data_IF_024047222183
#
_entry.id   IF_024047222183
#
_cell.length_a   1.000
_cell.length_b   1.000
_cell.length_c   1.000
_cell.angle_alpha   90.00
_cell.angle_beta   90.00
_cell.angle_gamma   90.00
#
_symmetry.space_group_name_H-M   'P 1'
#
loop_
_entity.id
_entity.type
_entity.pdbx_description
1 polymer ?
#
# COMPACT_ATOMS: atom_id res chain seq x y z
N UNK A 1 -5.25 -3.45 -11.57
CA UNK A 1 -6.00 -3.75 -11.82
C UNK A 1 -6.28 -4.96 -12.13
N UNK A 2 -6.15 -4.59 -14.13
CA UNK A 2 -6.75 -5.01 -15.86
C UNK A 2 -6.12 -6.79 -15.09
N UNK A 3 -5.27 -7.16 -14.64
CA UNK A 3 -5.03 -8.68 -14.52
C UNK A 3 -5.43 -9.11 -13.62
N UNK A 4 -6.00 -8.55 -11.89
CA UNK A 4 -6.73 -9.31 -11.20
C UNK A 4 -8.35 -9.48 -12.28
N UNK A 5 -8.75 -8.40 -12.98
CA UNK A 5 -9.71 -8.49 -13.75
C UNK A 5 -9.80 -10.23 -14.61
N UNK A 6 -8.75 -10.40 -15.39
CA UNK A 6 -8.41 -11.47 -15.90
C UNK A 6 -8.69 -12.63 -14.96
N UNK A 7 -7.43 -12.69 -14.11
CA UNK A 7 -7.68 -14.04 -13.26
C UNK A 7 -9.22 -13.81 -12.59
N UNK A 8 -10.17 -13.14 -12.16
CA UNK A 8 -11.10 -13.59 -12.09
C UNK A 8 -12.55 -14.25 -13.19
N UNK A 9 -12.08 -13.50 -14.30
CA UNK A 9 -12.48 -13.99 -15.57
C UNK A 9 -12.40 -15.56 -15.85
N UNK A 10 -11.38 -15.77 -15.74
CA UNK A 10 -10.01 -17.11 -15.79
C UNK A 10 -10.81 -18.22 -14.78
N UNK A 11 -11.38 -17.96 -13.82
CA UNK A 11 -11.51 -18.56 -12.50
C UNK A 11 -10.18 -19.05 -11.89
N UNK A 12 -9.04 -18.36 -11.57
CA UNK A 12 -7.72 -18.60 -11.16
C UNK A 12 -7.93 -18.06 -9.66
N UNK A 13 -7.68 -19.26 -8.84
CA UNK A 13 -7.88 -18.69 -7.10
C UNK A 13 -6.76 -17.99 -7.13
N UNK A 14 -6.62 -16.90 -5.86
CA UNK A 14 -5.62 -16.16 -5.68
C UNK A 14 -5.33 -16.43 -4.04
N UNK A 15 -4.93 -17.17 -3.62
CA UNK A 15 -4.44 -17.95 -2.23
C UNK A 15 -4.34 -17.01 -1.06
N UNK A 16 -3.11 -15.63 -2.01
CA UNK A 16 -1.97 -14.66 -0.95
C UNK A 16 -1.70 -13.91 -1.91
N UNK A 17 -1.84 -12.48 -1.17
CA UNK A 17 -1.15 -11.45 -2.24
C UNK A 17 -0.10 -10.75 -1.34
N UNK A 18 1.41 -10.37 -1.93
CA UNK A 18 2.48 -9.85 -1.65
C UNK A 18 1.99 -8.23 -2.39
N UNK A 19 2.47 -7.08 -1.40
CA UNK A 19 2.61 -6.60 -2.68
C UNK A 19 3.78 -5.23 -2.25
N UNK A 20 4.04 -4.50 -2.73
CA UNK A 20 5.02 -2.92 -2.62
C UNK A 20 4.13 -2.06 -2.99
N UNK A 21 4.10 -0.53 -2.53
CA UNK A 21 3.92 0.55 -3.05
C UNK A 21 2.09 0.57 -3.51
N UNK A 22 2.19 1.07 -5.05
CA UNK A 22 1.07 0.79 -5.16
C UNK A 22 0.31 -0.28 -5.34
N UNK A 23 1.37 -1.46 -5.71
CA UNK A 23 1.16 -2.83 -5.60
C UNK A 23 0.47 -3.52 -3.95
N UNK A 24 1.03 -2.14 -2.80
CA UNK A 24 0.10 -2.96 -1.76
C UNK A 24 -0.86 -2.04 -1.51
N UNK A 25 -1.51 -0.75 -2.04
CA UNK A 25 -2.79 -0.70 -2.33
C UNK A 25 -3.80 -1.11 -3.10
N UNK A 26 -3.38 -1.58 -4.37
CA UNK A 26 -4.29 -2.46 -5.00
C UNK A 26 -4.51 -4.00 -4.53
N UNK A 27 -3.36 -4.34 -4.16
CA UNK A 27 -3.12 -6.09 -3.65
C UNK A 27 -4.12 -5.83 -2.45
N UNK A 28 -4.12 -4.99 -1.40
CA UNK A 28 -4.47 -4.72 0.17
C UNK A 28 -5.96 -4.87 -0.34
N UNK A 29 -6.91 -3.91 -1.17
CA UNK A 29 -8.18 -3.29 -1.26
C UNK A 29 -8.68 -4.73 -2.24
N UNK A 30 -7.78 -5.44 -3.07
CA UNK A 30 -8.66 -6.69 -3.68
C UNK A 30 -8.89 -7.80 -2.23
N UNK A 31 -7.74 -8.13 -1.38
CA UNK A 31 -7.21 -8.54 -0.46
C UNK A 31 -8.47 -8.13 1.14
N UNK A 32 -9.05 -7.46 0.75
CA UNK A 32 -10.43 -7.63 1.73
C UNK A 32 -11.88 -7.49 1.23
N UNK A 33 -11.82 -8.02 -0.64
CA UNK A 33 -12.49 -8.74 -1.11
C UNK A 33 -13.63 -7.85 -1.83
N UNK A 34 -13.04 -6.68 -2.45
CA UNK A 34 -13.17 -5.86 -3.21
C UNK A 34 -13.31 -6.50 -4.70
N UNK A 35 -13.88 -6.83 -5.54
CA UNK A 35 -13.95 -7.40 -6.63
C UNK A 35 -12.83 -6.22 -7.56
N UNK A 36 -12.94 -6.78 -9.12
CA UNK A 36 -11.60 -5.73 -10.10
C UNK A 36 -12.47 -4.97 -10.45
N UNK A 37 -13.60 -5.03 -10.71
CA UNK A 37 -14.75 -4.36 -10.97
C UNK A 37 -14.87 -2.93 -10.20
N UNK A 38 -15.09 -3.47 -9.31
CA UNK A 38 -15.34 -2.10 -8.13
C UNK A 38 -14.40 -1.52 -7.91
N UNK A 39 -12.76 -1.91 -8.38
CA UNK A 39 -11.38 -1.40 -8.09
C UNK A 39 -10.98 -0.44 -9.31
N UNK A 40 -11.47 -0.75 -10.29
CA UNK A 40 -11.78 0.36 -11.69
C UNK A 40 -12.57 0.96 -11.51
N UNK A 41 -13.64 1.13 -11.17
CA UNK A 41 -14.56 2.10 -10.53
C UNK A 41 -13.72 3.54 -9.72
N UNK A 42 -13.30 2.72 -8.30
CA UNK A 42 -13.06 3.68 -7.15
C UNK A 42 -11.65 3.95 -7.46
N UNK A 43 -10.52 3.38 -8.33
CA UNK A 43 -9.34 4.18 -8.48
C UNK A 43 -9.09 5.20 -9.29
N UNK A 44 -10.04 5.77 -10.33
CA UNK A 44 -10.02 7.02 -11.01
C UNK A 44 -10.37 7.73 -10.12
N UNK A 45 -11.50 7.63 -8.97
CA UNK A 45 -11.97 8.59 -8.28
C UNK A 45 -11.09 9.60 -7.22
N UNK A 46 -9.85 8.74 -7.16
CA UNK A 46 -9.17 8.94 -6.26
C UNK A 46 -8.30 10.34 -6.98
N UNK A 47 -8.47 11.53 -5.79
CA UNK A 47 -7.85 12.06 -6.64
C UNK A 47 -6.39 12.42 -6.25
N UNK A 48 -5.78 11.51 -7.12
CA UNK A 48 -4.46 11.70 -6.50
C UNK A 48 -3.32 12.97 -6.72
N UNK A 49 -3.78 13.93 -7.51
CA UNK A 49 -3.16 15.23 -7.26
C UNK A 49 -3.25 15.95 -5.74
N UNK A 50 -4.19 15.48 -5.22
CA UNK A 50 -4.36 16.24 -3.74
C UNK A 50 -4.02 15.18 -2.87
N UNK A 51 -4.19 13.97 -2.95
CA UNK A 51 -3.45 12.73 -2.92
C UNK A 51 -2.02 12.74 -2.53
N UNK A 52 -1.57 13.27 -3.72
CA UNK A 52 0.14 12.83 -3.70
C UNK A 52 0.59 14.58 -3.34
N UNK A 53 -0.29 15.98 -3.04
CA UNK A 53 0.57 16.92 -2.58
C UNK A 53 1.14 16.72 -0.75
N UNK A 54 2.50 16.91 -0.60
CA UNK A 54 2.60 17.23 0.65
C UNK A 54 1.89 18.71 0.79
N UNK A 55 1.48 18.99 1.75
CA UNK A 55 1.29 20.15 2.71
C UNK A 55 2.57 20.98 2.43
N UNK A 56 2.08 21.97 2.54
CA UNK A 56 3.24 23.01 1.94
C UNK A 56 3.37 23.27 3.43
N UNK A 57 5.60 22.86 3.66
CA UNK A 57 5.99 23.28 5.12
C UNK A 57 6.33 24.44 5.49
N UNK A 58 5.50 25.50 5.16
CA UNK A 58 5.77 27.21 5.61
C UNK A 58 5.23 27.62 6.59
N UNK A 59 3.63 27.01 7.00
CA UNK A 59 2.84 27.49 7.38
C UNK A 59 2.29 26.88 8.90
N UNK A 60 3.20 25.82 9.43
CA UNK A 60 3.06 24.77 10.01
C UNK A 60 4.36 25.50 11.46
N UNK A 61 3.85 25.86 12.67
CA UNK A 61 5.37 26.19 14.06
C UNK A 61 5.70 24.48 13.95
N UNK A 62 7.11 25.01 14.37
CA UNK A 62 7.91 24.22 14.83
C UNK A 62 7.82 22.62 15.04
N UNK A 63 6.74 23.12 16.72
CA UNK A 63 6.50 21.78 17.06
C UNK A 63 5.42 21.22 16.89
N UNK A 64 4.93 21.60 16.04
CA UNK A 64 3.63 20.99 15.18
C UNK A 64 4.16 20.73 14.00
N UNK A 65 5.22 20.59 13.32
CA UNK A 65 5.97 20.17 12.29
C UNK A 65 6.64 19.13 12.91
N UNK A 66 7.26 19.09 14.18
CA UNK A 66 7.58 17.58 14.50
C UNK A 66 6.49 16.87 14.60
N UNK A 67 5.14 16.83 15.34
CA UNK A 67 4.12 16.26 14.93
C UNK A 67 3.39 16.04 13.79
N UNK A 68 2.97 16.79 12.88
CA UNK A 68 2.83 17.02 11.35
C UNK A 68 3.64 16.12 10.99
N UNK A 69 5.00 16.22 10.69
CA UNK A 69 5.72 15.33 10.21
C UNK A 69 5.29 13.20 10.41
N UNK A 70 5.00 13.58 10.88
CA UNK A 70 4.47 11.94 11.47
C UNK A 70 2.89 12.01 10.92
N UNK A 71 2.09 13.06 10.97
CA UNK A 71 0.19 12.58 10.59
C UNK A 71 0.20 13.30 9.08
N UNK A 72 1.13 14.51 8.72
CA UNK A 72 0.85 15.10 7.52
C UNK A 72 1.21 14.44 5.87
N UNK A 73 0.85 13.39 5.94
CA UNK A 73 0.80 12.89 3.94
C UNK A 73 -0.60 13.24 4.23
N UNK A 74 -1.47 13.70 2.63
CA UNK A 74 -2.69 14.30 2.56
C UNK A 74 -3.59 13.00 2.34
N UNK A 75 -3.54 11.90 2.44
CA UNK A 75 -3.86 10.76 2.89
C UNK A 75 -4.89 10.51 4.01
N UNK A 76 -5.48 11.06 4.45
CA UNK A 76 -6.65 11.29 5.41
C UNK A 76 -7.80 10.27 4.95
N UNK A 77 -7.36 8.92 5.81
CA UNK A 77 -8.40 7.74 5.58
C UNK A 77 -8.69 8.38 6.48
N UNK A 78 -10.63 8.49 6.43
CA UNK A 78 -11.82 8.49 7.66
C UNK A 78 -12.40 7.66 7.07
N UNK A 79 -12.94 7.07 8.87
CA UNK A 79 -13.48 6.40 9.03
C UNK A 79 -15.38 6.60 8.49
N UNK A 80 -16.25 5.70 7.90
CA UNK A 80 -17.53 6.19 7.98
C UNK A 80 -18.16 5.00 7.80
N UNK A 81 -19.04 5.11 8.47
CA UNK A 81 -20.28 3.56 8.41
C UNK A 81 -18.86 2.37 8.72
N UNK A 82 -18.19 2.55 9.39
CA UNK A 82 -17.66 1.23 9.54
C UNK A 82 -16.61 0.76 8.54
N UNK A 83 -16.30 1.74 7.36
CA UNK A 83 -15.20 1.27 6.48
C UNK A 83 -13.94 2.68 6.63
N UNK A 84 -13.14 2.36 6.31
CA UNK A 84 -11.97 3.18 5.65
C UNK A 84 -12.44 3.80 4.45
N UNK A 85 -12.87 5.32 4.87
CA UNK A 85 -12.71 6.10 3.42
C UNK A 85 -11.28 6.91 3.52
N UNK A 86 -10.57 6.33 2.48
CA UNK A 86 -9.65 7.05 1.19
C UNK A 86 -10.72 7.89 0.99
N UNK A 87 -10.03 9.08 0.38
CA UNK A 87 -10.65 10.46 -0.31
C UNK A 87 -11.75 10.20 -0.77
N UNK A 88 -12.12 8.35 -1.33
CA UNK A 88 -13.40 8.36 -1.89
C UNK A 88 -13.61 6.54 -1.77
N UNK A 89 -13.46 6.14 -0.05
CA UNK A 89 -14.06 5.03 0.08
C UNK A 89 -13.83 3.71 -0.28
N UNK A 90 -12.25 3.36 -0.41
CA UNK A 90 -11.67 2.71 -1.29
C UNK A 90 -11.81 0.88 -0.57
N UNK A 91 -11.84 0.93 0.70
CA UNK A 91 -10.90 -0.22 2.01
C UNK A 91 -12.60 -0.06 3.18
N UNK A 92 -13.37 -0.83 3.53
CA UNK A 92 -13.70 -1.87 4.28
C UNK A 92 -12.82 -2.08 5.49
N UNK A 93 -13.23 -0.77 6.54
CA UNK A 93 -12.25 -1.29 7.88
C UNK A 93 -12.79 -2.85 8.69
N UNK A 94 -12.05 -3.75 8.37
CA UNK A 94 -12.29 -4.01 9.66
C UNK A 94 -10.93 -4.07 9.92
N UNK A 95 -10.64 -3.32 11.37
CA UNK A 95 -9.72 -3.66 12.50
C UNK A 95 -8.79 -5.24 12.46
N UNK A 96 -8.27 -4.98 11.50
CA UNK A 96 -7.75 -7.05 11.16
C UNK A 96 -6.48 -6.93 11.33
N UNK A 97 -6.35 -6.98 13.05
CA UNK A 97 -4.93 -6.90 13.34
C UNK A 97 -3.80 -7.97 12.59
N UNK A 98 -4.43 -9.09 12.03
CA UNK A 98 -4.00 -9.64 11.33
C UNK A 98 -4.34 -10.37 10.21
N UNK A 99 -3.24 -9.80 8.98
CA UNK A 99 -3.80 -9.87 7.65
C UNK A 99 -3.74 -11.52 6.80
N UNK A 100 -3.66 -12.18 7.70
CA UNK A 100 -3.72 -13.59 7.37
C UNK A 100 -5.46 -14.17 7.34
N UNK A 101 -5.63 -12.93 7.65
CA UNK A 101 -6.91 -13.08 7.86
C UNK A 101 -8.44 -12.16 6.98
N UNK A 102 -7.53 -11.53 6.63
CA UNK A 102 -8.38 -11.31 5.58
C UNK A 102 -8.95 -12.19 4.58
N UNK A 103 -10.03 -12.00 3.59
CA UNK A 103 -10.67 -12.62 2.51
C UNK A 103 -9.46 -13.68 2.06
N UNK A 104 -8.66 -12.59 1.54
CA UNK A 104 -7.20 -13.10 0.81
C UNK A 104 -5.88 -12.95 1.87
N UNK A 105 -5.12 -14.06 2.25
CA UNK A 105 -4.11 -13.36 2.83
C UNK A 105 -3.44 -12.40 2.24
N UNK A 106 -2.59 -11.26 2.98
CA UNK A 106 -1.68 -10.18 2.69
C UNK A 106 -0.73 -9.94 3.01
N UNK A 107 0.25 -9.23 2.45
CA UNK A 107 1.73 -8.84 3.01
C UNK A 107 1.55 -7.74 2.35
N UNK A 108 2.38 -6.61 3.43
CA UNK A 108 2.94 -4.82 2.73
C UNK A 108 4.24 -4.73 2.56
N UNK A 109 5.14 -4.93 1.82
CA UNK A 109 6.68 -4.84 2.03
C UNK A 109 7.23 -2.99 2.15
N UNK A 110 7.65 -3.11 3.27
CA UNK A 110 7.97 -1.48 3.35
C UNK A 110 9.88 -1.71 3.69
N UNK A 111 10.39 -0.36 3.61
CA UNK A 111 11.72 -0.49 3.91
C UNK A 111 12.01 0.42 5.42
N UNK A 112 12.71 -0.14 6.26
CA UNK A 112 13.68 0.29 7.26
C UNK A 112 13.90 1.60 7.41
N UNK A 113 13.70 2.40 7.36
CA UNK A 113 14.88 3.59 6.91
C UNK A 113 15.82 4.35 7.46
N UNK A 114 16.39 3.46 8.97
CA UNK A 114 17.25 3.22 9.58
C UNK A 114 18.36 2.25 9.10
N UNK A 115 17.78 0.88 8.88
CA UNK A 115 18.69 0.02 8.89
C UNK A 115 19.32 -0.14 7.45
N UNK A 116 18.00 0.21 6.46
CA UNK A 116 17.57 -0.40 5.00
C UNK A 116 17.01 -1.86 4.63
N UNK A 117 16.94 -2.21 6.43
CA UNK A 117 16.29 -3.72 5.91
C UNK A 117 14.87 -3.22 5.29
N UNK A 118 14.53 -4.96 4.72
CA UNK A 118 13.05 -4.99 4.04
C UNK A 118 11.96 -5.56 5.55
N UNK A 119 11.35 -5.17 5.64
CA UNK A 119 9.75 -4.80 6.70
C UNK A 119 8.84 -5.53 6.01
N UNK A 120 8.28 -6.59 6.18
CA UNK A 120 7.14 -7.44 5.56
C UNK A 120 5.90 -6.97 7.12
N UNK A 121 4.94 -6.42 6.59
CA UNK A 121 3.92 -6.35 7.47
C UNK A 121 3.04 -7.43 7.13
N UNK A 122 2.18 -7.83 8.17
CA UNK A 122 1.45 -9.08 8.09
C UNK A 122 0.61 -8.96 9.38
N UNK A 123 0.66 -7.72 10.04
CA UNK A 123 -0.39 -7.46 11.12
C UNK A 123 -0.52 -6.31 11.10
N UNK A 124 -1.38 -5.58 12.10
CA UNK A 124 -1.42 -4.05 13.19
C UNK A 124 -2.40 -3.56 11.52
N UNK A 125 -2.62 -2.51 11.80
CA UNK A 125 -3.19 -1.75 10.74
C UNK A 125 -3.00 -1.63 9.29
N UNK A 126 -3.60 -2.30 8.57
CA UNK A 126 -3.69 -2.19 7.07
C UNK A 126 -3.29 -0.74 6.34
N UNK A 127 -3.89 -0.07 7.12
CA UNK A 127 -4.11 1.67 6.25
C UNK A 127 -2.49 2.10 6.57
N UNK A 128 -1.83 2.07 7.83
CA UNK A 128 -0.22 2.20 8.37
C UNK A 128 0.75 1.32 7.27
N UNK A 129 0.20 0.03 7.24
CA UNK A 129 1.35 -0.59 6.51
C UNK A 129 1.27 -0.29 4.45
N UNK A 130 -0.01 -0.20 4.13
CA UNK A 130 -0.21 0.79 2.98
C UNK A 130 0.41 1.89 2.84
N UNK A 131 0.57 2.56 3.92
CA UNK A 131 0.84 3.95 3.59
C UNK A 131 2.95 3.67 3.54
N UNK A 132 3.33 2.92 4.89
CA UNK A 132 4.91 2.60 4.73
C UNK A 132 4.92 2.18 3.63
N UNK A 133 4.28 0.97 2.91
CA UNK A 133 4.77 0.55 1.86
C UNK A 133 4.63 1.75 0.54
N UNK A 134 4.32 2.68 0.61
CA UNK A 134 3.60 3.53 -0.66
C UNK A 134 4.77 4.79 -0.16
N UNK A 135 5.61 5.40 0.82
CA UNK A 135 6.15 6.41 1.48
C UNK A 135 7.35 6.44 0.38
N UNK A 136 7.77 6.72 -0.97
CA UNK A 136 8.29 7.19 -1.62
C UNK A 136 9.06 8.50 -1.19
N UNK A 137 10.88 7.88 -0.68
CA UNK A 137 11.71 9.07 -0.06
C UNK A 137 11.58 10.39 -0.98
N UNK A 138 11.41 11.45 -0.94
CA UNK A 138 11.39 12.56 -1.84
C UNK A 138 9.75 13.24 -1.83
N UNK A 139 8.88 12.31 -2.12
CA UNK A 139 7.73 12.49 -2.46
C UNK A 139 6.52 12.40 -1.32
N UNK A 140 6.95 11.87 -0.39
CA UNK A 140 6.03 11.40 0.74
C UNK A 140 6.53 11.43 2.19
N UNK A 141 6.31 11.47 3.35
CA UNK A 141 7.38 11.46 4.55
C UNK A 141 7.34 10.51 5.20
N UNK A 142 8.66 10.10 5.40
CA UNK A 142 8.44 8.45 5.98
C UNK A 142 6.85 7.88 7.34
N UNK A 143 6.89 6.94 7.32
CA UNK A 143 5.58 6.50 8.32
C UNK A 143 6.86 5.77 9.33
N UNK A 144 6.25 6.32 10.73
CA UNK A 144 6.53 5.71 12.03
C UNK A 144 5.80 4.48 12.10
N UNK A 145 5.92 3.47 12.49
CA UNK A 145 5.62 2.55 13.09
C UNK A 145 6.45 1.89 14.34
N UNK A 146 5.85 1.54 15.32
CA UNK A 146 6.81 1.06 16.77
C UNK A 146 7.55 2.10 16.99
N UNK A 147 8.19 3.22 16.73
CA UNK A 147 9.00 4.19 16.97
C UNK A 147 9.78 3.49 15.77
N UNK A 148 10.15 3.08 15.06
CA UNK A 148 10.80 3.15 13.52
C UNK A 148 10.11 3.56 12.39
N UNK A 149 11.26 4.24 11.68
CA UNK A 149 11.03 5.29 10.53
C UNK A 149 10.60 4.06 9.57
N UNK A 150 9.47 4.30 8.81
CA UNK A 150 9.22 3.12 6.86
C UNK A 150 8.90 3.90 6.09
N UNK A 151 10.01 3.44 4.80
CA UNK A 151 9.77 3.96 3.84
C UNK A 151 9.56 3.11 2.45
N UNK A 152 9.13 3.53 1.40
CA UNK A 152 8.46 2.50 0.21
C UNK A 152 9.42 1.28 -0.30
N UNK A 153 8.65 0.39 0.02
CA UNK A 153 9.60 -0.94 -0.06
C UNK A 153 10.29 -1.47 -1.09
N UNK A 154 9.99 -0.38 -2.37
CA UNK A 154 10.55 -0.39 -3.89
C UNK A 154 12.25 -0.21 -3.73
N UNK A 155 12.40 0.29 -2.60
CA UNK A 155 14.15 0.20 -2.45
C UNK A 155 15.07 -0.95 -1.99
N UNK A 156 14.14 -1.79 -1.10
CA UNK A 156 14.17 -2.96 -1.01
C UNK A 156 13.83 -4.10 -1.91
N UNK A 157 12.90 -4.19 -2.05
CA UNK A 157 11.90 -5.40 -3.10
C UNK A 157 10.87 -4.51 -3.76
N UNK A 158 10.76 -4.13 -4.98
CA UNK A 158 10.10 -3.75 -5.72
C UNK A 158 8.85 -5.04 -6.05
N UNK A 159 9.26 -6.15 -6.39
CA UNK A 159 8.73 -7.08 -6.77
C UNK A 159 8.91 -8.60 -5.73
N UNK A 160 8.04 -8.47 -4.72
CA UNK A 160 8.19 -9.37 -3.53
C UNK A 160 7.67 -10.52 -4.11
N UNK A 161 8.42 -11.49 -4.86
CA UNK A 161 7.51 -12.97 -5.08
C UNK A 161 8.37 -13.70 -4.05
N UNK A 162 9.38 -13.48 -3.49
CA UNK A 162 9.88 -14.22 -2.07
C UNK A 162 8.76 -13.82 -1.18
N UNK A 163 8.10 -13.04 -0.46
CA UNK A 163 7.44 -12.84 0.39
C UNK A 163 6.43 -13.42 -0.25
N UNK A 164 5.41 -13.47 -1.37
CA UNK A 164 4.44 -14.27 -1.64
C UNK A 164 4.88 -15.88 -1.28
N UNK A 165 6.00 -16.47 -1.75
CA UNK A 165 6.30 -17.70 -2.07
C UNK A 165 6.20 -18.26 -0.87
N UNK A 166 7.21 -17.36 0.13
CA UNK A 166 7.32 -17.81 2.07
C UNK A 166 5.91 -17.87 2.28
N UNK A 167 5.29 -16.69 2.02
CA UNK A 167 4.36 -16.81 2.67
C UNK A 167 2.89 -17.80 2.87
N UNK A 168 2.42 -18.47 1.42
CA UNK A 168 1.53 -19.11 1.04
C UNK A 168 1.39 -19.61 -0.58
N UNK A 169 2.33 -19.14 -1.39
CA UNK A 169 2.22 -19.68 -2.97
C UNK A 169 3.15 -20.97 -3.18
N UNK A 170 2.37 -21.71 -3.89
CA UNK A 170 3.24 -22.48 -4.10
C UNK A 170 3.43 -22.17 -5.96
N UNK A 171 3.10 -21.22 -6.86
CA UNK A 171 2.74 -20.77 -8.03
C UNK A 171 3.01 -19.46 -7.54
N UNK A 172 3.72 -18.76 -8.31
CA UNK A 172 3.47 -16.81 -8.06
C UNK A 172 3.78 -16.69 -9.13
N UNK A 173 2.53 -15.68 -9.40
CA UNK A 173 2.08 -14.64 -10.42
C UNK A 173 2.40 -13.37 -10.25
N UNK A 174 3.53 -12.78 -10.77
CA UNK A 174 4.20 -11.71 -10.47
C UNK A 174 4.14 -10.73 -11.67
N UNK A 175 3.54 -9.51 -11.00
CA UNK A 175 2.89 -8.21 -11.61
C UNK A 175 4.04 -7.00 -11.91
N UNK A 176 4.58 -7.12 -13.12
CA UNK A 176 5.79 -5.69 -12.80
C UNK A 176 5.25 -4.77 -13.80
N UNK A 177 5.07 -3.63 -12.95
CA UNK A 177 4.66 -2.70 -14.11
C UNK A 177 5.47 -1.51 -13.82
N UNK A 178 6.68 -1.66 -13.56
CA UNK A 178 8.12 -1.17 -14.44
C UNK A 178 8.23 -0.71 -16.06
N UNK A 179 8.65 0.86 -16.30
CA UNK A 179 8.85 0.84 -17.64
C UNK A 179 9.95 0.25 -17.66
N UNK A 180 10.38 -0.31 -19.10
CA UNK A 180 12.05 -0.45 -19.21
C UNK A 180 12.51 0.87 -19.59
N UNK A 181 14.21 0.35 -19.22
CA UNK A 181 14.73 2.05 -19.90
C UNK A 181 15.03 2.17 -20.53
N UNK A 182 14.62 3.51 -21.11
CA UNK A 182 15.04 4.20 -22.34
C UNK A 182 15.87 3.66 -22.80
N UNK A 183 16.27 3.18 -24.41
CA UNK A 183 17.33 3.16 -25.06
C UNK A 183 18.29 4.51 -25.40
N UNK A 184 19.74 4.63 -24.44
CA UNK A 184 20.05 6.12 -25.61
C UNK A 184 20.18 5.85 -26.55
N UNK A 185 19.84 6.73 -27.47
CA UNK A 185 19.84 7.14 -28.80
C UNK A 185 21.12 7.63 -28.80
#
# INVERSE_FOLDING_TARGET
IGIIKVLEEMRVPVDCIAGTSMGAIVGAAYATGLSADALEKVVPEVNWKETLKSAPREDVPFHRKQLDFIFTMGFEFGVKDGGIVAPAGIVPTHQTHDFKQLPIPFRAVATDLESGAMVVFDKGDLTVAMRASMAVPGAFSPVDYNGRLHVDGMLVRNLPVDVARESCADVVIAVNISTPPMKRS
#
